data_IF_471586195448
#
_entry.id   IF_471586195448
#
_cell.length_a   1.000
_cell.length_b   1.000
_cell.length_c   1.000
_cell.angle_alpha   90.00
_cell.angle_beta   90.00
_cell.angle_gamma   90.00
#
_symmetry.space_group_name_H-M   'P 1'
#
loop_
_entity.id
_entity.type
_entity.pdbx_description
1 polymer ?
#
# COMPACT_ATOMS: atom_id res chain seq x y z
N UNK A 1 4.32 10.12 -3.64
CA UNK A 1 2.85 9.71 -4.23
C UNK A 1 1.76 10.88 -4.06
N UNK A 2 1.25 11.67 -5.80
CA UNK A 2 0.36 12.14 -5.16
C UNK A 2 -0.79 12.21 -4.04
N UNK A 3 -1.15 10.76 -3.86
CA UNK A 3 -2.28 10.52 -2.66
C UNK A 3 -1.93 10.62 -1.71
N UNK A 4 -0.53 10.29 -1.32
CA UNK A 4 0.13 10.66 -0.30
C UNK A 4 0.04 12.18 0.23
N UNK A 5 0.51 12.54 -0.85
CA UNK A 5 0.44 14.20 -0.70
C UNK A 5 -0.76 15.18 -0.32
N UNK A 6 -1.56 14.32 -0.49
CA UNK A 6 -3.04 14.64 -0.50
C UNK A 6 -3.48 14.41 0.81
N UNK A 7 -3.53 13.33 1.31
CA UNK A 7 -3.32 12.37 2.50
C UNK A 7 -2.48 12.81 3.61
N UNK A 8 -1.93 13.63 3.05
CA UNK A 8 -1.15 14.80 4.12
C UNK A 8 -1.58 16.16 4.48
N UNK A 9 -2.33 16.39 3.19
CA UNK A 9 -3.10 17.79 3.40
C UNK A 9 -4.12 17.08 3.64
N UNK A 10 -5.37 16.91 3.44
CA UNK A 10 -6.22 16.51 4.30
C UNK A 10 -6.13 16.18 6.02
N UNK A 11 -5.33 15.80 6.67
CA UNK A 11 -4.66 15.21 7.60
C UNK A 11 -4.46 16.55 8.65
N UNK A 12 -3.53 17.48 7.81
CA UNK A 12 -3.04 18.66 8.09
C UNK A 12 -3.33 19.88 7.12
N UNK A 13 -4.42 20.10 6.73
CA UNK A 13 -5.10 21.57 5.92
C UNK A 13 -4.26 22.56 6.26
N UNK A 14 -3.88 23.15 7.71
CA UNK A 14 -2.64 24.32 7.37
C UNK A 14 -1.28 24.18 7.50
N UNK A 15 -1.06 23.22 7.03
CA UNK A 15 0.61 22.68 6.50
C UNK A 15 0.81 23.13 5.17
N UNK A 16 1.67 23.92 4.70
CA UNK A 16 2.43 23.33 3.50
C UNK A 16 2.78 22.03 2.70
N UNK A 17 2.07 21.21 2.24
CA UNK A 17 2.75 19.65 1.28
C UNK A 17 3.31 20.23 0.55
N UNK A 18 4.22 19.70 0.27
CA UNK A 18 5.45 20.14 -0.97
C UNK A 18 5.89 18.37 -1.70
N UNK A 19 5.77 18.09 -2.61
CA UNK A 19 6.02 17.06 -3.03
C UNK A 19 6.89 17.12 -3.99
N UNK A 20 8.53 16.12 -3.95
CA UNK A 20 9.16 16.56 -4.88
C UNK A 20 9.00 16.30 -6.69
N UNK A 21 7.89 15.39 -6.52
CA UNK A 21 7.31 15.95 -8.61
C UNK A 21 5.67 15.32 -8.21
N UNK A 22 5.00 16.48 -8.56
CA UNK A 22 3.55 16.26 -8.82
C UNK A 22 2.75 15.12 -9.86
N UNK A 23 3.80 14.46 -10.84
CA UNK A 23 3.35 14.01 -11.79
C UNK A 23 3.59 12.16 -10.94
N UNK A 24 4.19 12.59 -9.88
CA UNK A 24 4.50 10.98 -9.22
C UNK A 24 3.20 10.63 -8.96
N UNK A 25 2.40 9.86 -9.13
CA UNK A 25 0.82 9.72 -9.08
C UNK A 25 1.21 8.22 -8.55
N UNK A 26 -0.30 6.88 -9.04
CA UNK A 26 0.16 5.14 -8.71
C UNK A 26 -0.99 4.84 -9.72
N UNK A 27 -1.05 3.93 -10.34
CA UNK A 27 -2.05 3.04 -11.17
C UNK A 27 -3.06 2.98 -10.67
N UNK A 28 -3.25 2.54 -9.06
CA UNK A 28 -4.36 2.52 -8.70
C UNK A 28 -5.14 3.51 -8.46
N UNK A 29 -4.59 4.86 -8.10
CA UNK A 29 -5.31 6.15 -8.34
C UNK A 29 -5.77 6.31 -9.48
N UNK A 30 -4.76 6.19 -10.67
CA UNK A 30 -5.24 6.44 -12.09
C UNK A 30 -6.45 5.33 -12.29
N UNK A 31 -6.28 3.84 -12.23
CA UNK A 31 -7.52 3.22 -12.40
C UNK A 31 -8.44 3.32 -11.69
N UNK A 32 -8.72 3.99 -10.64
CA UNK A 32 -10.09 4.43 -10.03
C UNK A 32 -10.46 5.69 -10.54
N UNK A 33 -10.95 6.14 -11.34
CA UNK A 33 -11.52 7.33 -11.77
C UNK A 33 -12.50 8.02 -10.79
N UNK A 34 -12.49 9.08 -10.16
CA UNK A 34 -13.46 9.95 -9.29
C UNK A 34 -14.98 9.47 -10.37
N UNK A 35 -15.12 10.04 -11.26
CA UNK A 35 -16.33 10.06 -11.70
C UNK A 35 -17.15 8.88 -12.26
N UNK A 36 -16.35 7.69 -12.22
CA UNK A 36 -16.49 6.20 -12.80
C UNK A 36 -16.91 5.48 -11.27
N UNK A 37 -16.32 5.82 -9.88
CA UNK A 37 -16.23 5.52 -8.85
C UNK A 37 -17.46 6.22 -7.99
N UNK A 38 -17.93 7.11 -8.26
CA UNK A 38 -19.05 7.83 -7.65
C UNK A 38 -20.07 7.09 -8.24
N UNK A 39 -20.62 6.59 -9.15
CA UNK A 39 -21.50 6.23 -10.67
C UNK A 39 -21.16 4.72 -9.75
N UNK A 40 -20.32 4.15 -9.60
CA UNK A 40 -20.50 2.32 -9.12
C UNK A 40 -20.97 2.40 -7.28
N UNK A 41 -20.87 3.25 -6.97
CA UNK A 41 -21.34 3.58 -5.59
C UNK A 41 -22.74 3.80 -5.41
N UNK A 42 -22.60 4.92 -6.47
CA UNK A 42 -24.64 5.20 -6.43
C UNK A 42 -25.43 3.84 -6.67
N UNK A 43 -24.57 2.98 -7.75
CA UNK A 43 -25.74 1.61 -8.12
C UNK A 43 -25.40 0.50 -7.20
N UNK A 44 -24.50 0.58 -6.11
CA UNK A 44 -24.36 -0.25 -5.12
C UNK A 44 -25.00 0.55 -3.57
N UNK A 45 -25.91 1.05 -3.31
CA UNK A 45 -25.86 2.05 -2.07
C UNK A 45 -26.48 1.35 -1.06
N UNK A 46 -26.40 -0.29 -1.49
CA UNK A 46 -26.55 -1.07 0.18
C UNK A 46 -25.47 -1.69 0.89
N UNK A 47 -23.89 -0.88 0.21
CA UNK A 47 -22.93 -1.36 0.24
C UNK A 47 -22.14 -0.42 1.07
N UNK A 48 -21.46 -0.98 2.44
CA UNK A 48 -20.20 0.25 2.89
C UNK A 48 -19.25 0.11 2.35
N UNK A 49 -18.54 1.27 1.65
CA UNK A 49 -17.65 1.64 0.61
C UNK A 49 -16.23 1.95 1.44
N UNK A 50 -15.40 0.70 1.23
CA UNK A 50 -13.72 0.75 1.69
C UNK A 50 -13.83 0.89 0.85
N UNK A 51 -11.94 2.01 0.80
CA UNK A 51 -11.28 2.48 0.08
C UNK A 51 -9.41 2.03 0.69
N UNK A 52 -8.81 1.64 -0.19
CA UNK A 52 -7.71 1.13 0.33
C UNK A 52 -6.55 2.70 -0.30
N UNK A 53 -5.95 2.97 0.94
CA UNK A 53 -5.53 4.62 0.68
C UNK A 53 -4.96 4.97 -0.39
N UNK A 54 -4.17 4.23 -1.65
CA UNK A 54 -3.76 4.52 -2.73
C UNK A 54 -5.02 4.85 -3.82
N UNK A 55 -5.71 5.97 -3.51
CA UNK A 55 -6.57 6.87 -4.53
C UNK A 55 -6.52 7.63 -4.14
N UNK A 56 -7.49 9.06 -5.03
CA UNK A 56 -7.39 10.22 -5.10
C UNK A 56 -8.25 10.67 -3.47
N UNK A 57 -7.99 12.05 -3.26
CA UNK A 57 -8.93 13.03 -1.80
C UNK A 57 -10.61 12.46 -2.49
N UNK A 58 -10.27 13.13 -3.88
CA UNK A 58 -11.84 13.02 -4.26
C UNK A 58 -13.03 11.23 -3.94
N UNK A 59 -12.25 10.49 -4.19
CA UNK A 59 -12.33 8.82 -4.12
C UNK A 59 -12.61 8.61 -2.33
N UNK A 60 -11.85 8.96 -1.51
CA UNK A 60 -11.74 9.22 -0.27
C UNK A 60 -13.10 9.76 -0.02
N UNK A 61 -13.14 11.10 -0.39
CA UNK A 61 -14.44 11.90 0.24
C UNK A 61 -15.61 10.96 -0.17
N UNK A 62 -15.86 10.12 -1.04
CA UNK A 62 -16.73 9.13 -1.72
C UNK A 62 -16.86 7.75 -0.14
N UNK A 63 -15.80 7.47 0.19
CA UNK A 63 -15.80 6.49 1.23
C UNK A 63 -16.14 6.36 2.50
N UNK A 64 -16.87 5.67 3.00
CA UNK A 64 -16.86 5.11 4.48
C UNK A 64 -15.86 4.73 5.58
N UNK A 65 -14.72 3.81 4.66
CA UNK A 65 -13.51 4.05 5.30
C UNK A 65 -12.94 4.21 4.80
N UNK A 66 -11.44 4.36 5.01
CA UNK A 66 -9.95 4.06 4.41
C UNK A 66 -9.09 3.04 5.06
N UNK A 67 -8.58 2.19 4.42
CA UNK A 67 -7.36 1.31 4.77
C UNK A 67 -6.59 1.00 4.25
N UNK A 68 -5.09 0.72 5.12
CA UNK A 68 -4.00 0.90 4.34
C UNK A 68 -3.63 -1.24 4.35
N UNK A 69 -2.43 -1.95 3.95
CA UNK A 69 -2.50 -2.93 3.59
C UNK A 69 -2.55 -3.66 4.90
N UNK A 70 -1.93 -2.80 5.95
CA UNK A 70 -1.42 -3.36 7.67
C UNK A 70 -2.78 -3.55 8.70
N UNK A 71 -3.72 -2.72 8.19
CA UNK A 71 -5.16 -3.34 9.12
C UNK A 71 -6.41 -3.44 8.21
N UNK A 72 -6.40 -3.44 6.91
CA UNK A 72 -7.73 -3.68 5.99
C UNK A 72 -8.42 -4.56 6.31
N UNK A 73 -7.40 -5.85 6.55
CA UNK A 73 -7.84 -7.70 7.01
C UNK A 73 -8.87 -7.05 8.09
N UNK A 74 -8.41 -6.08 9.22
CA UNK A 74 -9.03 -6.23 10.69
C UNK A 74 -10.23 -5.77 10.35
N UNK A 75 -10.34 -4.10 9.41
CA UNK A 75 -11.30 -3.55 9.29
C UNK A 75 -12.69 -4.05 8.61
N UNK A 76 -11.93 -5.28 7.54
CA UNK A 76 -13.08 -5.77 6.84
C UNK A 76 -13.70 -7.25 7.72
N UNK A 77 -13.22 -7.55 8.74
CA UNK A 77 -13.74 -8.67 9.72
C UNK A 77 -14.32 -7.90 10.77
N UNK A 78 -14.34 -6.68 11.14
CA UNK A 78 -15.01 -5.97 11.68
C UNK A 78 -16.57 -5.31 11.30
N UNK A 79 -15.98 -5.30 9.80
CA UNK A 79 -17.62 -4.69 9.34
C UNK A 79 -18.08 -6.27 8.74
N UNK A 80 -17.57 -7.28 8.46
CA UNK A 80 -17.92 -8.22 8.38
C UNK A 80 -18.86 -8.96 9.37
N UNK A 81 -18.52 -8.82 10.53
CA UNK A 81 -19.19 -9.18 12.24
C UNK A 81 -20.67 -8.66 12.25
N UNK A 82 -20.36 -7.80 11.73
CA UNK A 82 -21.78 -6.19 11.75
C UNK A 82 -22.50 -6.94 11.09
N UNK A 83 -22.64 -7.72 10.16
CA UNK A 83 -23.40 -8.32 8.70
C UNK A 83 -23.35 -6.85 7.37
N UNK A 84 -22.60 -5.94 7.47
CA UNK A 84 -21.91 -5.14 6.21
C UNK A 84 -21.68 -5.93 4.89
N UNK A 85 -22.84 -5.58 4.14
CA UNK A 85 -22.02 -5.89 2.50
C UNK A 85 -20.74 -4.77 2.10
N UNK A 86 -19.78 -5.00 1.16
CA UNK A 86 -18.67 -4.06 1.12
C UNK A 86 -18.53 -3.69 -0.27
N UNK A 87 -18.31 -2.56 -0.55
CA UNK A 87 -17.72 -2.40 -1.57
C UNK A 87 -16.17 -1.91 -1.26
N UNK A 88 -14.96 -2.95 -2.66
CA UNK A 88 -13.81 -2.44 -2.06
C UNK A 88 -13.80 -1.66 -3.37
N UNK A 89 -12.59 -0.79 -3.08
CA UNK A 89 -11.78 -0.32 -4.11
C UNK A 89 -10.07 0.25 -3.50
N UNK A 90 -9.10 0.24 -4.55
CA UNK A 90 -9.50 0.10 -5.97
C UNK A 90 -8.17 -1.06 -6.37
N UNK A 91 -7.72 -1.60 -5.41
CA UNK A 91 -6.81 -2.88 -6.17
C UNK A 91 -7.87 -4.05 -5.58
N UNK A 92 -7.85 -4.90 -6.70
CA UNK A 92 -8.93 -6.57 -6.76
C UNK A 92 -7.89 -7.46 -5.89
N UNK A 93 -6.60 -7.33 -6.20
CA UNK A 93 -5.72 -8.53 -5.78
C UNK A 93 -6.12 -8.55 -4.04
N UNK A 94 -5.95 -7.56 -3.43
CA UNK A 94 -5.72 -6.99 -2.32
C UNK A 94 -7.24 -7.68 -1.70
N UNK A 95 -7.99 -6.68 -2.39
CA UNK A 95 -8.97 -7.05 -2.23
C UNK A 95 -10.04 -8.58 -2.11
N UNK A 96 -9.43 -9.59 -2.84
CA UNK A 96 -9.62 -10.74 -3.13
C UNK A 96 -9.17 -11.58 -2.21
N UNK A 97 -7.89 -11.15 -1.50
CA UNK A 97 -7.03 -11.83 -0.69
C UNK A 97 -7.80 -11.84 0.67
N UNK A 98 -8.27 -10.58 1.03
CA UNK A 98 -9.10 -10.06 2.39
C UNK A 98 -10.40 -11.15 2.02
N UNK A 99 -10.83 -10.69 0.75
CA UNK A 99 -12.35 -11.48 0.71
C UNK A 99 -12.24 -13.02 1.06
N UNK A 100 -11.15 -13.90 0.69
CA UNK A 100 -11.08 -15.06 1.13
C UNK A 100 -10.52 -15.19 2.37
N UNK A 101 -9.77 -14.16 3.35
CA UNK A 101 -9.68 -14.39 4.29
C UNK A 101 -10.72 -14.48 5.39
N UNK A 102 -11.66 -13.88 5.33
CA UNK A 102 -12.45 -12.96 5.93
C UNK A 102 -13.89 -13.83 5.67
N UNK A 103 -14.05 -14.40 4.46
CA UNK A 103 -15.85 -14.58 3.70
C UNK A 103 -16.84 -13.40 3.71
N UNK A 104 -15.86 -12.28 3.57
CA UNK A 104 -17.23 -11.12 3.45
C UNK A 104 -17.45 -11.05 2.20
N UNK A 105 -19.05 -10.56 2.19
CA UNK A 105 -19.62 -10.14 0.98
C UNK A 105 -18.81 -9.16 0.68
N UNK A 106 -18.15 -9.14 -0.85
CA UNK A 106 -17.20 -8.09 -1.19
C UNK A 106 -17.43 -7.94 -2.67
N UNK A 107 -17.96 -6.74 -3.16
CA UNK A 107 -17.75 -6.17 -4.33
C UNK A 107 -16.86 -5.44 -4.72
N UNK A 108 -15.51 -5.97 -6.00
CA UNK A 108 -15.08 -5.54 -5.79
C UNK A 108 -14.39 -4.76 -7.36
N UNK A 109 -13.86 -3.26 -7.07
CA UNK A 109 -13.41 -2.58 -8.27
C UNK A 109 -12.27 -3.63 -8.69
N UNK A 110 -11.99 -3.15 -10.35
CA UNK A 110 -11.65 -4.34 -11.02
C UNK A 110 -10.13 -3.27 -11.48
N UNK A 111 -9.03 -2.49 -10.20
CA UNK A 111 -8.15 -2.02 -10.44
C UNK A 111 -7.05 -2.78 -10.56
N UNK A 112 -5.87 -2.40 -10.56
CA UNK A 112 -4.18 -3.45 -9.81
C UNK A 112 -2.80 -2.41 -9.42
N UNK A 113 -2.48 -2.55 -9.08
CA UNK A 113 -1.15 -2.11 -8.56
C UNK A 113 0.12 -2.93 -10.35
N UNK A 114 0.33 -1.96 -10.98
CA UNK A 114 1.01 -2.14 -11.61
C UNK A 114 2.67 -2.87 -11.92
N UNK A 115 3.12 -2.61 -10.59
CA UNK A 115 4.18 -3.48 -10.24
C UNK A 115 3.69 -5.09 -9.57
N UNK A 116 2.81 -5.03 -8.88
CA UNK A 116 2.51 -5.89 -8.21
C UNK A 116 1.63 -7.24 -9.41
N UNK A 117 0.74 -6.49 -10.09
CA UNK A 117 -0.04 -7.35 -11.11
C UNK A 117 1.12 -8.22 -12.25
N UNK A 118 2.37 -7.75 -12.11
CA UNK A 118 3.49 -8.21 -13.34
C UNK A 118 3.88 -9.67 -12.68
N UNK A 119 3.88 -10.11 -11.56
CA UNK A 119 4.67 -10.55 -10.91
C UNK A 119 3.55 -12.21 -11.76
N UNK A 120 4.76 -13.23 -11.63
CA UNK A 120 4.50 -14.22 -12.31
C UNK A 120 4.35 -15.77 -12.06
N UNK A 121 3.56 -16.67 -11.21
CA UNK A 121 3.60 -17.47 -10.36
C UNK A 121 4.32 -18.84 -11.01
N UNK A 122 4.05 -19.26 -12.10
CA UNK A 122 4.72 -20.10 -12.59
C UNK A 122 6.57 -19.80 -12.74
N UNK A 123 6.67 -18.69 -12.87
CA UNK A 123 7.97 -18.51 -12.74
C UNK A 123 8.81 -18.42 -11.25
N UNK A 124 7.81 -17.48 -10.43
CA UNK A 124 8.08 -17.89 -9.22
C UNK A 124 8.58 -19.23 -8.49
N UNK A 125 7.65 -20.14 -9.44
CA UNK A 125 8.05 -21.35 -8.62
C UNK A 125 8.85 -22.03 -9.39
N UNK A 126 9.34 -21.77 -10.64
CA UNK A 126 11.09 -22.25 -11.33
C UNK A 126 11.68 -21.38 -10.42
N UNK A 127 11.85 -20.49 -9.95
CA UNK A 127 12.84 -19.64 -9.01
C UNK A 127 12.96 -20.31 -7.30
N UNK A 128 11.95 -20.55 -7.25
CA UNK A 128 11.70 -21.46 -5.73
C UNK A 128 12.39 -22.62 -5.92
N UNK A 129 12.34 -23.37 -7.44
CA UNK A 129 13.59 -24.66 -7.29
C UNK A 129 15.11 -24.29 -7.48
N UNK A 130 15.49 -22.92 -7.47
CA UNK A 130 16.77 -22.91 -8.16
C UNK A 130 16.98 -22.23 -6.17
N UNK A 131 16.18 -21.99 -5.27
CA UNK A 131 16.57 -21.39 -3.69
C UNK A 131 15.32 -22.17 -3.14
N UNK A 132 15.65 -23.42 -2.92
CA UNK A 132 14.67 -24.39 -2.15
C UNK A 132 14.56 -24.30 -0.59
N UNK A 133 15.50 -23.80 0.00
CA UNK A 133 15.92 -23.37 1.38
C UNK A 133 14.63 -21.64 1.51
N UNK A 134 15.14 -20.79 0.59
CA UNK A 134 14.49 -19.84 0.36
C UNK A 134 13.10 -19.43 1.08
N UNK A 135 12.64 -18.24 1.84
CA UNK A 135 11.14 -17.99 1.94
C UNK A 135 10.68 -17.01 1.37
N UNK A 136 9.26 -17.17 0.90
CA UNK A 136 8.56 -16.45 -0.25
C UNK A 136 8.13 -15.41 0.47
N UNK A 137 8.37 -13.81 0.35
CA UNK A 137 7.40 -12.99 1.00
C UNK A 137 7.15 -12.08 0.30
N UNK A 138 5.67 -12.67 -0.11
CA UNK A 138 4.72 -11.61 -1.03
C UNK A 138 3.58 -10.55 -0.23
N UNK A 139 3.60 -9.42 -1.02
CA UNK A 139 2.82 -8.31 -0.88
C UNK A 139 1.15 -8.60 -1.62
N UNK A 140 0.13 -8.50 -0.78
CA UNK A 140 -1.23 -9.03 -1.23
C UNK A 140 -1.93 -8.15 -2.13
N UNK A 141 -1.11 -7.13 -3.24
CA UNK A 141 -1.28 -6.43 -4.11
C UNK A 141 -1.08 -7.23 -5.27
N UNK A 142 -0.60 -8.59 -5.03
CA UNK A 142 0.34 -9.88 -5.99
C UNK A 142 -0.81 -10.57 -6.44
N UNK A 143 -0.80 -11.13 -8.00
CA UNK A 143 -1.99 -12.00 -8.21
C UNK A 143 -2.03 -13.42 -7.01
N UNK A 144 -3.59 -14.02 -7.43
CA UNK A 144 -3.57 -15.02 -6.58
C UNK A 144 -2.50 -16.28 -6.45
N UNK A 145 -2.10 -16.60 -7.62
CA UNK A 145 -0.95 -17.39 -8.28
C UNK A 145 0.35 -17.39 -7.39
N UNK A 146 0.85 -15.85 -7.19
CA UNK A 146 1.75 -15.48 -6.53
C UNK A 146 1.60 -15.43 -4.97
N UNK A 147 0.55 -14.98 -4.78
CA UNK A 147 0.08 -15.43 -3.06
C UNK A 147 0.04 -16.52 -2.46
N UNK A 148 -0.18 -17.13 -3.28
CA UNK A 148 -0.57 -18.83 -3.09
C UNK A 148 0.90 -19.67 -2.59
N UNK A 149 1.36 -18.62 -3.19
CA UNK A 149 3.16 -19.52 -3.17
C UNK A 149 3.75 -19.06 -1.51
N UNK A 150 3.55 -18.00 -0.88
CA UNK A 150 4.05 -17.54 -0.11
C UNK A 150 4.30 -17.96 1.31
N UNK A 151 5.25 -17.73 1.79
CA UNK A 151 5.31 -18.40 3.31
C UNK A 151 4.75 -17.24 4.21
N UNK A 152 4.93 -15.65 3.73
CA UNK A 152 4.20 -14.77 4.63
C UNK A 152 3.69 -13.86 3.72
N UNK A 153 2.57 -13.25 3.78
CA UNK A 153 1.70 -12.50 3.15
C UNK A 153 1.37 -10.93 4.27
N UNK A 154 2.03 -9.91 3.37
CA UNK A 154 1.81 -9.24 4.29
C UNK A 154 2.10 -7.44 3.65
N UNK A 155 1.56 -6.42 4.72
CA UNK A 155 2.42 -4.70 4.60
C UNK A 155 3.69 -4.91 4.21
N UNK A 156 4.01 -4.17 3.67
CA UNK A 156 5.99 -3.37 3.77
C UNK A 156 6.28 -3.89 4.91
N UNK A 157 5.49 -3.20 6.20
CA UNK A 157 6.55 -2.89 7.70
C UNK A 157 6.33 -4.57 7.84
N UNK A 158 5.40 -5.62 7.60
CA UNK A 158 5.10 -6.53 7.73
C UNK A 158 6.26 -7.68 7.34
N UNK A 159 6.49 -7.45 6.22
CA UNK A 159 7.76 -8.30 5.36
C UNK A 159 8.91 -7.41 6.28
N UNK A 160 9.56 -6.43 6.22
CA UNK A 160 10.47 -5.89 6.99
C UNK A 160 10.78 -6.59 8.07
N UNK A 161 9.67 -6.73 9.42
CA UNK A 161 9.60 -7.46 10.53
C UNK A 161 10.18 -9.13 10.02
N UNK A 162 9.02 -9.62 8.99
CA UNK A 162 9.86 -11.54 8.93
C UNK A 162 10.68 -11.46 8.79
N UNK A 163 11.58 -10.77 7.75
CA UNK A 163 13.03 -11.01 7.70
C UNK A 163 13.79 -11.00 8.89
N UNK A 164 13.99 -10.53 9.96
CA UNK A 164 14.52 -10.52 10.91
C UNK A 164 14.10 -11.43 12.06
N UNK A 165 12.59 -11.40 12.16
CA UNK A 165 11.38 -12.84 13.06
C UNK A 165 12.18 -14.39 12.52
N UNK A 166 12.17 -14.51 11.31
CA UNK A 166 12.43 -15.95 10.71
C UNK A 166 13.94 -16.02 10.30
N UNK A 167 13.92 -17.38 10.69
CA UNK A 167 15.37 -17.86 10.99
C UNK A 167 15.76 -18.98 9.53
N UNK A 168 15.58 -17.89 8.60
CA UNK A 168 15.85 -18.21 7.15
C UNK A 168 17.42 -17.13 7.01
N UNK A 169 17.64 -18.06 5.98
CA UNK A 169 19.05 -16.94 5.06
C UNK A 169 18.96 -16.60 4.30
N UNK A 170 17.65 -16.92 3.45
CA UNK A 170 17.51 -16.69 1.69
C UNK A 170 16.22 -16.09 1.62
N UNK A 171 15.50 -15.24 0.59
CA UNK A 171 14.29 -14.47 0.81
C UNK A 171 14.11 -14.22 -0.64
N UNK A 172 12.74 -15.20 -1.19
CA UNK A 172 12.15 -14.36 -2.89
C UNK A 172 11.02 -13.55 -1.87
N UNK A 173 11.40 -11.70 -2.59
CA UNK A 173 10.92 -10.91 -2.23
C UNK A 173 9.65 -10.76 -3.21
N UNK A 174 8.46 -10.54 -3.58
CA UNK A 174 7.42 -10.25 -4.30
C UNK A 174 7.09 -9.11 -4.24
N UNK A 175 7.47 -7.43 -4.14
CA UNK A 175 7.24 -6.69 -4.22
C UNK A 175 8.07 -5.47 -4.53
N UNK A 176 7.40 -4.10 -4.62
CA UNK A 176 8.66 -3.13 -5.30
C UNK A 176 10.25 -3.17 -4.27
N UNK A 177 10.69 -3.38 -5.24
CA UNK A 177 11.93 -3.35 -4.66
C UNK A 177 13.00 -2.39 -4.33
N UNK A 178 12.63 -1.02 -4.32
CA UNK A 178 13.09 -0.14 -3.25
C UNK A 178 12.95 -0.86 -1.67
N UNK A 179 12.24 -1.99 -1.26
CA UNK A 179 12.32 -2.58 0.45
C UNK A 179 13.48 -3.29 0.38
N UNK A 180 14.07 -3.75 -0.10
CA UNK A 180 14.95 -4.57 -0.14
C UNK A 180 16.20 -3.87 0.28
N UNK A 181 16.94 -2.44 0.39
CA UNK A 181 17.48 -1.69 1.03
C UNK A 181 16.92 -1.92 2.09
N UNK A 182 15.73 -1.62 2.86
CA UNK A 182 15.54 -1.76 4.33
C UNK A 182 15.64 -3.04 5.25
N UNK A 183 15.50 -3.88 3.92
CA UNK A 183 15.57 -5.66 4.69
C UNK A 183 16.72 -5.53 4.42
N UNK A 184 18.04 -5.59 3.54
CA UNK A 184 19.09 -5.45 4.04
C UNK A 184 19.44 -4.81 5.13
N UNK A 185 19.31 -3.62 5.67
CA UNK A 185 19.93 -3.10 6.68
C UNK A 185 18.88 -3.60 8.18
N UNK A 186 17.82 -3.98 7.68
CA UNK A 186 17.21 -4.71 8.93
C UNK A 186 17.75 -6.15 9.34
N UNK A 187 18.10 -6.55 8.04
CA UNK A 187 18.66 -8.41 8.50
C UNK A 187 20.37 -8.76 7.57
N UNK A 188 21.40 -7.78 8.10
CA UNK A 188 22.90 -8.05 7.49
C UNK A 188 23.27 -9.37 7.35
N UNK A 189 23.50 -9.38 6.26
CA UNK A 189 24.44 -11.32 5.53
C UNK A 189 22.93 -12.21 5.11
N UNK A 190 21.93 -12.02 5.15
CA UNK A 190 20.83 -12.60 4.73
C UNK A 190 20.54 -12.38 2.78
N UNK A 191 20.14 -13.45 2.33
CA UNK A 191 20.18 -13.06 0.57
C UNK A 191 18.75 -12.67 0.42
N UNK A 192 18.87 -11.45 -0.27
CA UNK A 192 17.54 -11.05 -0.68
C UNK A 192 17.53 -10.90 -2.24
N UNK A 193 16.55 -11.86 -2.94
CA UNK A 193 16.17 -12.18 -4.43
C UNK A 193 14.62 -11.23 -4.75
N UNK A 194 14.92 -10.87 -5.54
CA UNK A 194 13.57 -10.19 -6.63
C UNK A 194 13.13 -11.55 -6.87
N UNK A 195 11.42 -11.30 -6.89
CA UNK A 195 11.08 -12.25 -7.01
C UNK A 195 10.92 -12.25 -9.16
N UNK A 196 10.14 -13.09 -9.76
CA UNK A 196 10.06 -12.43 -11.43
C UNK A 196 9.02 -11.30 -11.74
N UNK A 197 9.24 -10.78 -12.70
CA UNK A 197 7.79 -10.10 -13.06
C UNK A 197 7.95 -10.43 -14.56
N UNK A 198 8.88 -11.00 -15.08
CA UNK A 198 8.56 -12.03 -16.62
C UNK A 198 9.37 -13.25 -16.86
N UNK A 199 9.11 -14.06 -18.15
CA UNK A 199 9.59 -14.73 -18.46
C UNK A 199 11.23 -15.15 -18.69
N UNK A 200 12.03 -15.94 -18.68
CA UNK A 200 12.96 -16.48 -18.84
C UNK A 200 13.51 -16.38 -20.34
N UNK A 201 12.67 -15.59 -21.51
CA UNK A 201 13.26 -15.17 -22.79
C UNK A 201 13.57 -13.57 -22.66
N UNK A 202 12.60 -12.93 -21.58
CA UNK A 202 13.10 -11.49 -21.40
C UNK A 202 14.38 -11.11 -21.02
N UNK A 203 15.06 -9.71 -21.57
CA UNK A 203 16.28 -8.70 -20.88
C UNK A 203 16.04 -8.72 -19.83
N UNK A 204 14.59 -8.08 -19.12
CA UNK A 204 14.29 -7.86 -17.74
C UNK A 204 13.83 -8.55 -17.13
N UNK A 205 14.85 -9.37 -16.15
CA UNK A 205 14.09 -10.29 -15.70
C UNK A 205 13.20 -10.30 -14.15
N UNK A 206 13.49 -8.88 -13.72
CA UNK A 206 12.92 -8.41 -12.89
C UNK A 206 12.61 -6.72 -12.40
N UNK A 207 11.68 -6.32 -13.27
CA UNK A 207 11.13 -5.14 -12.95
C UNK A 207 10.24 -4.35 -11.75
N UNK A 208 10.27 -5.29 -10.84
CA UNK A 208 9.68 -4.89 -9.84
C UNK A 208 9.74 -3.40 -9.12
N UNK A 209 9.81 -2.19 -9.82
CA UNK A 209 10.40 -1.02 -9.87
C UNK A 209 8.82 -0.46 -10.35
N UNK A 210 8.58 0.44 -8.89
CA UNK A 210 7.56 1.74 -9.74
C UNK A 210 8.19 3.07 -10.34
N UNK A 211 7.91 2.89 -11.37
CA UNK A 211 8.13 4.52 -12.15
C UNK A 211 7.93 5.46 -11.63
N UNK A 212 6.31 5.59 -10.90
CA UNK A 212 6.22 7.05 -10.06
C UNK A 212 6.81 7.53 -9.10
N UNK A 213 7.20 5.78 -8.22
CA UNK A 213 7.95 6.12 -6.96
C UNK A 213 9.43 7.19 -7.20
N UNK A 214 9.85 6.11 -8.22
CA UNK A 214 11.04 6.65 -8.78
C UNK A 214 11.20 8.18 -9.47
N UNK A 215 10.31 8.89 -10.21
CA UNK A 215 10.24 10.76 -10.22
C UNK A 215 10.98 11.34 -8.75
N UNK A 216 9.77 10.82 -7.51
CA UNK A 216 10.86 11.32 -6.23
C UNK A 216 12.11 11.37 -6.32
N UNK A 217 13.05 11.94 -6.58
CA UNK A 217 14.62 11.86 -6.47
C UNK A 217 14.88 13.38 -6.25
N UNK A 218 16.10 12.68 -5.47
CA UNK A 218 17.05 13.65 -4.41
C UNK A 218 17.16 14.84 -4.99
N UNK A 219 17.59 15.08 -6.24
CA UNK A 219 17.47 16.79 -7.24
C UNK A 219 16.03 17.16 -6.94
N UNK A 220 14.94 16.25 -7.32
CA UNK A 220 13.78 17.25 -7.19
C UNK A 220 13.47 17.55 -5.90
N UNK A 221 13.70 16.86 -4.90
CA UNK A 221 13.45 17.01 -3.38
C UNK A 221 14.37 18.32 -3.17
N UNK A 222 15.80 18.03 -3.41
CA UNK A 222 16.65 19.29 -3.04
C UNK A 222 15.78 20.91 -3.78
N UNK A 223 15.32 20.77 -5.05
CA UNK A 223 14.58 21.92 -5.93
C UNK A 223 13.42 22.33 -5.20
N UNK A 224 12.74 21.33 -4.60
CA UNK A 224 11.10 22.03 -4.03
C UNK A 224 11.53 22.23 -2.55
N UNK A 225 12.56 21.71 -1.93
CA UNK A 225 13.30 22.79 -0.89
C UNK A 225 13.62 23.57 -1.10
N UNK A 226 14.52 23.95 -1.39
CA UNK A 226 15.49 25.59 -1.92
C UNK A 226 13.86 26.93 -2.65
N UNK A 227 13.08 25.94 -3.43
CA UNK A 227 11.83 26.92 -4.07
C UNK A 227 10.13 26.70 -3.12
N UNK A 228 10.08 25.84 -2.88
CA UNK A 228 8.64 25.65 -2.64
C UNK A 228 7.72 25.30 -3.09
N UNK A 229 8.29 25.13 -4.51
CA UNK A 229 7.59 25.06 -5.48
C UNK A 229 6.63 23.47 -5.27
N UNK A 230 6.12 23.05 -6.27
CA UNK A 230 4.78 21.36 -5.94
C UNK A 230 4.50 21.84 -4.69
N UNK A 231 3.15 22.36 -4.55
CA UNK A 231 2.09 22.26 -3.44
C UNK A 231 1.18 21.51 -3.23
N UNK A 232 0.71 20.85 -2.79
CA UNK A 232 -0.93 20.00 -2.81
C UNK A 232 -1.27 20.83 -2.78
N UNK A 233 -2.53 20.83 -3.25
CA UNK A 233 -3.70 21.84 -2.26
C UNK A 233 -5.02 20.34 -3.21
N UNK A 234 -5.74 20.41 -2.03
CA UNK A 234 -6.72 19.77 -1.69
C UNK A 234 -8.23 20.82 -1.53
N UNK A 235 -9.25 20.21 -2.59
CA UNK A 235 -10.65 21.14 -2.04
C UNK A 235 -10.88 21.24 -0.47
N UNK A 236 -11.45 22.45 -0.12
CA UNK A 236 -11.43 22.33 1.02
C UNK A 236 -12.81 21.64 1.42
N UNK A 237 -13.92 21.73 0.74
CA UNK A 237 -15.05 20.45 1.07
C UNK A 237 -14.71 18.88 0.64
N UNK A 238 -13.81 18.88 -0.22
CA UNK A 238 -13.30 17.34 -0.36
C UNK A 238 -12.24 16.77 0.51
N UNK A 239 -11.36 17.47 0.95
CA UNK A 239 -10.73 17.40 2.04
C UNK A 239 -11.60 17.32 4.10
N UNK A 240 -12.64 18.40 3.65
CA UNK A 240 -13.64 17.34 4.94
C UNK A 240 -14.35 16.75 4.63
N UNK A 241 -14.96 16.14 3.84
CA UNK A 241 -15.36 14.87 3.42
C UNK A 241 -14.58 13.43 3.63
N UNK A 242 -13.18 13.87 2.95
CA UNK A 242 -12.26 12.51 3.12
C UNK A 242 -11.88 12.37 4.36
N UNK A 243 -11.71 13.19 5.19
CA UNK A 243 -11.10 12.91 6.50
C UNK A 243 -11.72 11.96 7.43
N UNK A 244 -12.88 11.68 7.19
CA UNK A 244 -14.74 10.78 7.63
C UNK A 244 -13.73 9.54 7.83
N UNK A 245 -13.49 9.21 6.53
CA UNK A 245 -13.58 7.76 6.10
C UNK A 245 -12.07 7.64 6.75
N UNK A 246 -10.51 8.40 6.53
CA UNK A 246 -9.33 8.67 7.51
C UNK A 246 -9.82 8.40 8.98
N UNK A 247 -10.07 9.61 9.50
CA UNK A 247 -10.61 9.17 11.16
C UNK A 247 -11.05 7.77 11.56
N UNK A 248 -11.81 7.42 10.80
CA UNK A 248 -12.61 6.36 11.29
C UNK A 248 -11.69 5.08 11.51
N UNK A 249 -10.20 5.16 10.04
CA UNK A 249 -9.28 4.08 10.56
C UNK A 249 -8.66 4.40 11.61
N UNK A 250 -8.13 5.78 11.70
CA UNK A 250 -7.37 6.03 12.74
C UNK A 250 -7.92 5.54 14.45
N UNK A 251 -9.14 5.78 14.42
CA UNK A 251 -10.05 5.38 16.04
C UNK A 251 -10.16 4.07 15.68
N UNK A 252 -10.26 3.41 14.90
CA UNK A 252 -10.21 2.05 15.07
C UNK A 252 -8.57 1.33 15.55
N UNK A 253 -8.22 2.01 14.92
CA UNK A 253 -6.70 1.26 15.52
C UNK A 253 -5.89 1.77 16.29
N UNK A 254 -6.45 2.97 16.95
CA UNK A 254 -6.13 3.55 18.14
C UNK A 254 -7.26 2.73 19.60
N UNK A 255 -7.77 2.31 19.15
CA UNK A 255 -9.13 1.50 20.10
C UNK A 255 -7.79 -0.05 19.80
N UNK A 256 -7.57 -1.20 19.16
CA UNK A 256 -6.84 -1.68 18.88
C UNK A 256 -5.17 -1.81 19.83
N UNK A 257 -4.70 -0.63 20.42
CA UNK A 257 -3.64 -0.19 20.70
C UNK A 257 -2.43 -0.50 19.37
N UNK A 258 -2.67 -0.33 18.08
CA UNK A 258 -1.98 -0.09 17.05
C UNK A 258 -1.49 1.43 17.24
N UNK A 259 -0.88 1.74 17.77
CA UNK A 259 -0.12 3.28 17.31
C UNK A 259 0.50 3.66 16.11
N UNK A 260 -0.76 4.03 15.38
CA UNK A 260 -0.97 4.94 14.15
C UNK A 260 -1.57 6.05 14.12
N UNK A 261 -1.49 7.04 15.22
CA UNK A 261 -1.50 8.61 15.07
C UNK A 261 -0.25 9.01 15.70
N UNK A 262 0.40 9.36 14.97
CA UNK A 262 1.64 10.52 15.41
C UNK A 262 1.15 11.91 16.26
N UNK A 263 1.78 11.90 17.21
CA UNK A 263 1.20 13.25 17.81
C UNK A 263 2.17 15.09 17.25
N UNK A 264 2.02 14.53 16.25
CA UNK A 264 3.07 15.39 15.57
C UNK A 264 4.16 16.15 16.43
N UNK A 265 4.89 16.01 17.37
CA UNK A 265 5.88 15.98 18.19
C UNK A 265 7.25 14.84 18.05
N UNK A 266 8.21 15.85 17.48
CA UNK A 266 9.25 14.50 16.78
C UNK A 266 9.70 14.05 18.52
N UNK A 267 9.70 14.93 19.39
CA UNK A 267 10.20 14.50 20.64
C UNK A 267 9.23 13.28 21.40
N UNK A 268 8.43 12.78 21.24
CA UNK A 268 7.52 11.73 21.60
C UNK A 268 7.38 10.70 20.85
N UNK A 269 7.74 11.13 19.52
CA UNK A 269 8.07 9.58 18.87
C UNK A 269 9.16 8.90 18.48
N UNK A 270 9.86 9.25 19.09
CA UNK A 270 11.40 8.82 18.90
C UNK A 270 11.44 7.83 19.56
N UNK A 271 10.74 6.83 19.91
CA UNK A 271 10.35 5.40 20.32
C UNK A 271 9.53 4.73 19.00
N UNK A 272 8.56 5.21 18.74
CA UNK A 272 7.98 5.21 17.34
C UNK A 272 8.76 5.00 16.62
N UNK A 273 9.80 5.45 16.15
CA UNK A 273 10.76 5.23 15.38
C UNK A 273 12.12 5.11 15.59
N UNK A 274 12.23 4.66 16.88
CA UNK A 274 13.60 3.35 17.18
C UNK A 274 13.43 1.97 16.12
N UNK A 275 13.92 1.93 15.44
CA UNK A 275 14.15 0.60 14.61
C UNK A 275 13.62 1.20 13.31
N UNK A 276 13.10 2.10 12.59
CA UNK A 276 13.23 2.72 10.95
C UNK A 276 14.76 3.52 11.51
N UNK A 277 15.44 2.89 10.72
CA UNK A 277 16.74 3.51 9.92
C UNK A 277 16.43 5.13 9.55
N UNK A 278 17.42 6.06 9.21
CA UNK A 278 17.15 6.86 8.41
C UNK A 278 17.04 6.41 6.86
N UNK A 279 16.03 7.39 6.23
CA UNK A 279 15.22 6.96 5.41
C UNK A 279 16.78 7.02 4.10
#
# INVERSE_FOLDING_TARGET
VRFMGETAKILSPEKRILMPDLDATCSLDLGCPTDEFAAFCDAHPDRTVVVYANTSAAVKARADWMVTSSIGLEIVQYLHAQGKKILWAPDKHLGSYIQKQTGADMLLWQGSCLVHDEFKGVELELLRQQYPHAKILVHPESPEAVVAQADVIGSTSQLIAAVTALDAQEFIVATDNGILHKMRAAAPGKLFIDAPTAGNSATCKSCAHCPWMAMNGLQNLLHVLETGSNEIHVDPVIGKQAVVCIDRMLDFAAKKKTNVRPSGALENEQKLFAGIGPA
#
